data_IF_755318233087
#
_entry.id   IF_755318233087
#
_cell.length_a   1.000
_cell.length_b   1.000
_cell.length_c   1.000
_cell.angle_alpha   90.00
_cell.angle_beta   90.00
_cell.angle_gamma   90.00
#
_symmetry.space_group_name_H-M   'P 1'
#
loop_
_entity.id
_entity.type
_entity.pdbx_description
1 polymer ?
#
# COMPACT_ATOMS: atom_id res chain seq x y z
N UNK A 1 -23.01 51.15 -5.22
CA UNK A 1 -21.48 50.70 -4.92
C UNK A 1 -21.49 51.36 -3.60
N UNK A 2 -21.07 50.54 -2.76
CA UNK A 2 -20.17 50.84 -1.50
C UNK A 2 -19.12 50.19 -1.23
N UNK A 3 -17.93 50.57 -0.31
CA UNK A 3 -16.84 50.24 0.06
C UNK A 3 -17.35 49.29 1.43
N UNK A 4 -16.74 48.29 1.56
CA UNK A 4 -15.79 47.91 3.45
C UNK A 4 -17.17 48.28 4.75
N UNK A 5 -16.93 47.07 5.16
CA UNK A 5 -15.81 46.95 6.30
C UNK A 5 -16.48 45.90 7.76
N UNK A 6 -15.83 44.94 8.51
CA UNK A 6 -15.82 44.65 9.44
C UNK A 6 -17.21 43.41 10.48
N UNK A 7 -16.37 42.70 10.77
CA UNK A 7 -16.21 41.82 11.93
C UNK A 7 -17.65 41.87 13.02
N UNK A 8 -18.03 41.31 13.36
CA UNK A 8 -17.92 40.88 15.17
C UNK A 8 -19.28 39.98 15.30
N UNK A 9 -18.71 38.97 16.31
CA UNK A 9 -19.20 38.33 17.17
C UNK A 9 -20.90 38.49 17.97
N UNK A 10 -21.28 37.63 18.48
CA UNK A 10 -22.45 37.26 19.16
C UNK A 10 -21.93 35.93 19.79
N UNK A 11 -22.09 36.10 21.51
CA UNK A 11 -21.58 35.23 22.39
C UNK A 11 -23.26 35.72 23.22
N UNK A 12 -23.41 34.25 23.96
CA UNK A 12 -24.45 33.94 25.06
C UNK A 12 -25.88 34.00 25.06
N UNK A 13 -25.98 32.90 25.48
CA UNK A 13 -27.43 32.59 26.33
C UNK A 13 -27.08 31.98 27.51
N UNK A 14 -26.92 31.71 28.77
CA UNK A 14 -26.81 31.00 29.50
C UNK A 14 -27.88 30.74 30.13
N UNK A 15 -28.10 29.71 30.85
CA UNK A 15 -28.91 28.96 31.45
C UNK A 15 -28.61 27.68 32.69
N UNK A 16 -27.74 27.30 33.70
CA UNK A 16 -27.14 26.75 34.43
C UNK A 16 -28.09 26.46 35.02
N UNK A 17 -27.97 24.91 35.36
CA UNK A 17 -28.36 24.38 36.80
C UNK A 17 -27.67 23.31 37.37
N UNK A 18 -26.65 23.40 38.48
CA UNK A 18 -25.38 22.64 38.89
C UNK A 18 -25.92 21.43 39.63
N UNK A 19 -25.23 20.44 39.64
CA UNK A 19 -25.58 19.49 40.25
C UNK A 19 -24.45 18.29 39.96
N UNK A 20 -23.62 18.04 40.47
CA UNK A 20 -23.05 16.74 40.92
C UNK A 20 -21.68 16.43 40.49
N UNK A 21 -20.73 16.02 40.90
CA UNK A 21 -19.44 14.80 40.15
C UNK A 21 -20.02 13.47 39.91
N UNK A 22 -19.90 13.07 38.49
CA UNK A 22 -18.99 11.68 38.68
C UNK A 22 -17.94 11.64 37.25
N UNK A 23 -17.12 11.25 37.83
CA UNK A 23 -15.96 11.13 36.58
C UNK A 23 -15.71 9.78 36.07
N UNK A 24 -16.22 9.85 34.59
CA UNK A 24 -15.87 8.58 34.05
C UNK A 24 -15.41 8.75 32.90
N UNK A 25 -14.29 8.66 32.28
CA UNK A 25 -13.71 9.26 30.86
C UNK A 25 -13.65 8.63 30.23
N UNK A 26 -14.18 9.04 28.96
CA UNK A 26 -13.92 8.83 27.14
C UNK A 26 -13.96 9.62 26.39
N UNK A 27 -12.96 10.52 26.63
CA UNK A 27 -12.73 11.52 25.05
C UNK A 27 -12.75 10.68 23.70
N UNK A 28 -13.79 11.15 23.00
CA UNK A 28 -14.05 10.98 21.70
C UNK A 28 -12.66 11.18 20.84
N UNK A 29 -11.85 10.27 20.95
CA UNK A 29 -10.67 11.17 19.59
C UNK A 29 -11.11 10.46 18.45
N UNK A 30 -11.79 11.39 18.37
CA UNK A 30 -12.14 10.70 16.10
C UNK A 30 -10.48 11.05 15.94
N UNK A 31 -10.47 9.29 15.61
CA UNK A 31 -9.34 9.09 14.71
C UNK A 31 -9.56 9.20 13.13
N UNK A 32 -9.15 10.55 12.55
CA UNK A 32 -9.46 10.81 11.77
C UNK A 32 -7.71 10.67 11.00
N UNK A 33 -7.19 9.51 10.58
CA UNK A 33 -6.47 9.24 9.86
C UNK A 33 -6.00 7.86 9.37
N UNK A 34 -5.76 7.41 8.09
CA UNK A 34 -5.26 6.28 7.86
C UNK A 34 -6.05 5.80 6.19
N UNK A 35 -6.04 6.27 5.35
CA UNK A 35 -6.56 6.49 3.75
C UNK A 35 -5.07 5.39 3.72
N UNK A 36 -4.95 3.98 3.42
CA UNK A 36 -3.51 3.44 2.92
C UNK A 36 -3.10 3.24 1.84
N UNK A 37 -3.02 4.27 0.81
CA UNK A 37 -2.67 3.93 -0.62
C UNK A 37 -1.65 2.65 -0.48
N UNK A 38 -1.78 1.62 -1.11
CA UNK A 38 -0.91 0.93 -1.06
C UNK A 38 -0.25 1.83 -3.13
N UNK A 39 0.79 1.69 -2.67
CA UNK A 39 2.21 2.85 -2.97
C UNK A 39 2.77 1.78 -4.46
N UNK A 40 2.42 2.09 -5.76
CA UNK A 40 2.87 1.98 -6.87
C UNK A 40 4.61 2.26 -7.03
N UNK A 41 5.27 2.08 -7.71
CA UNK A 41 6.89 2.62 -7.51
C UNK A 41 6.75 4.17 -7.96
N UNK A 42 6.58 4.84 -6.91
CA UNK A 42 7.01 6.23 -7.94
C UNK A 42 8.20 6.75 -8.67
N UNK A 43 8.43 7.06 -9.43
CA UNK A 43 9.47 7.72 -9.84
C UNK A 43 9.15 9.53 -10.13
N UNK A 44 10.54 9.95 -9.36
CA UNK A 44 10.45 11.48 -8.94
C UNK A 44 11.69 11.97 -10.27
N UNK A 45 10.54 12.49 -11.22
CA UNK A 45 11.68 13.39 -11.79
C UNK A 45 12.97 14.51 -11.47
N UNK A 46 13.74 14.40 -11.47
CA UNK A 46 14.70 15.28 -10.91
C UNK A 46 14.75 16.90 -11.49
N UNK A 47 14.45 17.02 -13.03
CA UNK A 47 13.90 18.04 -13.65
C UNK A 47 12.48 18.36 -13.23
N UNK A 48 11.87 18.22 -12.69
CA UNK A 48 10.24 18.24 -12.57
C UNK A 48 10.10 18.83 -10.85
N UNK A 49 11.03 18.56 -10.69
CA UNK A 49 11.03 19.60 -8.76
C UNK A 49 12.24 21.13 -8.73
N UNK A 50 11.81 21.68 -7.61
CA UNK A 50 11.98 22.76 -7.50
C UNK A 50 12.96 22.44 -6.03
N UNK A 51 14.23 22.67 -7.14
CA UNK A 51 15.72 23.06 -6.19
C UNK A 51 16.08 24.10 -5.41
N UNK A 52 16.30 23.98 -4.19
CA UNK A 52 17.55 24.81 -3.38
C UNK A 52 18.68 24.10 -3.15
N UNK A 53 19.69 25.01 -3.21
CA UNK A 53 21.01 24.90 -3.60
C UNK A 53 21.77 25.85 -1.78
N UNK A 54 22.95 25.30 -1.57
CA UNK A 54 24.02 26.33 -0.83
C UNK A 54 24.39 27.04 -1.85
N UNK A 55 24.92 28.22 -0.95
CA UNK A 55 25.24 29.46 -1.70
C UNK A 55 26.49 29.47 -2.92
N UNK A 56 26.34 30.03 -3.70
CA UNK A 56 27.43 29.94 -4.57
C UNK A 56 27.45 28.41 -5.73
N UNK A 57 26.43 27.83 -5.60
CA UNK A 57 25.96 27.06 -6.59
C UNK A 57 24.84 26.80 -7.48
N UNK A 58 24.86 26.08 -8.60
CA UNK A 58 23.99 26.23 -9.62
C UNK A 58 23.33 25.00 -10.10
N UNK A 59 21.88 25.11 -10.29
CA UNK A 59 21.00 23.81 -10.96
C UNK A 59 21.03 24.12 -12.88
N UNK A 60 21.57 22.78 -12.81
CA UNK A 60 21.20 23.31 -14.79
C UNK A 60 20.33 22.02 -15.52
N UNK A 61 18.91 22.15 -15.47
CA UNK A 61 18.21 21.73 -16.06
C UNK A 61 18.15 21.09 -17.54
N UNK A 62 17.20 20.62 -17.56
CA UNK A 62 16.91 20.60 -19.16
C UNK A 62 15.38 19.23 -19.34
N UNK A 63 15.46 19.01 -20.66
CA UNK A 63 14.06 17.60 -20.51
C UNK A 63 14.01 16.33 -19.89
N UNK A 64 15.41 16.07 -19.94
CA UNK A 64 16.08 14.50 -19.11
C UNK A 64 16.73 14.93 -17.96
N UNK A 65 17.02 15.48 -17.50
CA UNK A 65 17.96 15.51 -16.59
C UNK A 65 18.34 17.05 -15.49
N UNK A 66 19.04 17.07 -14.52
CA UNK A 66 19.49 17.67 -13.59
C UNK A 66 20.87 17.65 -13.78
N UNK A 67 21.65 18.80 -13.94
CA UNK A 67 23.30 18.76 -13.42
C UNK A 67 23.39 19.85 -12.29
N UNK A 68 23.76 19.43 -11.44
CA UNK A 68 24.19 19.61 -10.16
C UNK A 68 25.47 20.35 -9.91
N UNK A 69 25.83 22.04 -10.17
CA UNK A 69 27.40 22.53 -9.84
C UNK A 69 27.69 22.91 -8.82
N UNK A 70 27.72 21.65 -7.75
CA UNK A 70 29.25 21.88 -6.89
C UNK A 70 30.28 22.03 -7.27
N UNK A 71 30.80 23.42 -6.11
CA UNK A 71 32.14 24.21 -6.39
C UNK A 71 33.10 23.77 -5.15
N UNK A 72 32.48 23.12 -4.10
CA UNK A 72 33.14 22.10 -2.95
C UNK A 72 33.10 21.04 -2.12
N UNK A 73 33.78 20.93 -1.56
CA UNK A 73 32.70 19.96 -0.07
C UNK A 73 32.16 20.50 0.60
N UNK A 74 30.85 20.02 0.46
CA UNK A 74 29.79 20.27 1.67
C UNK A 74 28.50 20.83 1.26
N UNK A 75 28.37 21.14 -0.29
CA UNK A 75 27.68 21.95 -1.29
C UNK A 75 26.30 21.07 -1.48
N UNK A 76 24.91 21.25 -0.89
CA UNK A 76 23.76 20.70 -0.88
C UNK A 76 23.17 21.01 -1.74
N UNK A 77 22.20 20.28 -2.25
CA UNK A 77 21.11 20.49 -3.55
C UNK A 77 20.15 19.92 -2.81
N UNK A 78 18.94 20.65 -2.53
CA UNK A 78 17.55 20.02 -1.87
C UNK A 78 16.43 20.06 -2.62
N UNK A 79 15.43 19.40 -2.73
CA UNK A 79 14.06 19.52 -2.99
C UNK A 79 12.84 18.70 -2.10
N UNK A 80 11.86 18.74 -1.82
CA UNK A 80 10.81 18.24 -1.12
C UNK A 80 10.00 17.71 -2.59
N UNK A 81 9.56 16.46 -1.85
CA UNK A 81 8.12 15.30 -2.99
C UNK A 81 7.41 15.04 -1.73
N UNK A 82 6.29 14.95 -2.15
CA UNK A 82 5.03 14.60 -1.78
C UNK A 82 4.92 13.00 -1.38
N UNK A 83 5.52 12.13 -0.69
CA UNK A 83 5.39 10.77 -0.48
C UNK A 83 4.45 10.06 0.23
N UNK A 84 3.95 8.91 -0.39
CA UNK A 84 2.69 8.09 0.38
C UNK A 84 3.21 7.45 1.92
N UNK A 85 2.46 7.15 2.41
CA UNK A 85 3.36 6.44 3.81
C UNK A 85 3.48 4.69 3.27
N UNK A 86 4.86 4.67 3.43
CA UNK A 86 5.67 2.98 3.39
C UNK A 86 7.17 3.16 3.15
N UNK A 87 7.46 1.69 3.51
CA UNK A 87 9.03 2.06 3.40
C UNK A 87 9.09 1.48 1.74
N UNK A 88 10.29 2.43 1.53
CA UNK A 88 10.88 2.06 -0.09
C UNK A 88 11.95 1.83 -0.10
N UNK A 89 12.75 1.30 -0.95
CA UNK A 89 13.92 0.79 -1.62
C UNK A 89 14.07 2.30 -2.44
N UNK A 90 14.96 3.25 -1.90
CA UNK A 90 15.32 4.79 -2.95
C UNK A 90 16.76 4.24 -3.85
N UNK A 91 16.21 4.31 -5.10
CA UNK A 91 16.74 4.46 -6.32
C UNK A 91 17.06 5.39 -6.91
N UNK A 92 18.26 5.50 -7.22
CA UNK A 92 18.77 6.52 -7.77
C UNK A 92 19.45 6.26 -9.04
N UNK A 93 18.83 7.32 -9.99
CA UNK A 93 19.66 7.42 -11.64
C UNK A 93 20.25 8.37 -11.74
N UNK A 94 21.60 8.47 -12.00
CA UNK A 94 22.68 8.90 -11.94
C UNK A 94 23.97 8.83 -13.02
N UNK A 95 24.47 9.93 -13.65
CA UNK A 95 25.72 9.54 -14.69
C UNK A 95 26.74 9.53 -13.99
N UNK A 96 27.58 9.07 -14.81
CA UNK A 96 29.19 9.05 -13.92
C UNK A 96 29.87 9.95 -15.42
N UNK A 97 30.95 10.65 -14.84
CA UNK A 97 32.11 11.23 -15.38
C UNK A 97 32.94 11.62 -14.49
N UNK A 98 33.89 11.89 -15.64
CA UNK A 98 35.77 12.98 -15.17
C UNK A 98 35.05 14.00 -14.16
N UNK A 99 34.39 14.66 -14.40
CA UNK A 99 34.26 16.33 -13.76
C UNK A 99 33.21 15.60 -12.47
N UNK A 100 32.59 14.24 -12.20
CA UNK A 100 31.65 14.51 -11.03
C UNK A 100 32.54 13.91 -9.73
N UNK A 101 31.70 14.36 -8.80
CA UNK A 101 32.12 14.33 -7.16
C UNK A 101 31.59 12.91 -6.42
N UNK A 102 31.82 12.95 -4.80
CA UNK A 102 31.23 11.96 -4.26
C UNK A 102 30.53 12.73 -3.75
N UNK A 103 29.21 11.91 -3.56
CA UNK A 103 27.68 12.84 -3.09
C UNK A 103 27.64 11.17 -1.86
N UNK A 104 26.64 12.01 -0.84
CA UNK A 104 25.97 11.62 0.33
C UNK A 104 24.14 12.19 -0.28
N UNK A 105 23.07 11.10 -0.59
CA UNK A 105 22.24 10.80 -0.11
C UNK A 105 21.71 10.86 1.35
N UNK A 106 20.67 12.04 1.66
CA UNK A 106 19.69 12.21 3.03
C UNK A 106 18.38 12.37 2.73
N UNK A 107 17.90 11.82 3.44
CA UNK A 107 16.57 11.65 3.34
C UNK A 107 15.84 11.99 4.84
N UNK A 108 14.70 13.40 5.14
CA UNK A 108 14.27 14.09 6.23
C UNK A 108 15.71 14.35 6.85
N UNK A 109 16.80 14.52 6.61
CA UNK A 109 17.99 14.69 7.03
C UNK A 109 19.03 13.57 7.84
N UNK A 110 18.32 12.34 7.45
CA UNK A 110 19.09 10.70 7.64
C UNK A 110 19.91 10.34 6.64
N UNK A 111 20.88 10.09 7.05
CA UNK A 111 21.62 9.87 5.79
C UNK A 111 21.16 8.12 5.10
N UNK A 112 21.18 8.10 3.66
CA UNK A 112 20.94 6.84 3.79
C UNK A 112 21.85 6.30 2.78
N UNK A 113 22.94 6.79 1.76
CA UNK A 113 24.24 6.21 1.40
C UNK A 113 24.85 7.46 0.80
N UNK A 114 26.39 6.86 1.25
CA UNK A 114 27.51 7.62 0.17
C UNK A 114 27.54 7.21 -1.23
N UNK A 115 28.07 8.06 -2.24
CA UNK A 115 28.21 6.84 -3.80
C UNK A 115 29.04 8.40 -4.46
N UNK A 116 30.13 7.19 -5.52
CA UNK A 116 31.00 8.46 -6.23
C UNK A 116 30.03 8.28 -7.39
N UNK A 117 30.17 9.37 -8.00
CA UNK A 117 29.67 9.22 -9.24
C UNK A 117 31.00 9.55 -10.75
N UNK A 118 32.40 9.30 -10.02
CA UNK A 118 33.20 9.69 -10.71
C UNK A 118 33.89 8.44 -12.04
N UNK A 119 33.74 9.15 -13.20
CA UNK A 119 33.97 7.89 -13.99
C UNK A 119 35.36 8.52 -14.98
N UNK A 120 36.31 8.01 -15.57
CA UNK A 120 37.28 8.52 -16.15
C UNK A 120 36.79 8.67 -17.21
N UNK A 121 35.67 9.11 -17.83
CA UNK A 121 35.11 9.04 -19.48
C UNK A 121 34.91 10.84 -19.43
N UNK A 122 35.12 11.51 -20.14
CA UNK A 122 34.93 12.63 -20.70
C UNK A 122 33.32 12.89 -20.91
N UNK A 123 32.68 11.99 -21.47
CA UNK A 123 30.75 11.87 -21.72
C UNK A 123 30.30 10.96 -20.48
N UNK A 124 29.15 11.38 -20.19
CA UNK A 124 28.22 10.98 -19.67
C UNK A 124 27.70 9.19 -19.55
N UNK A 125 28.27 8.27 -18.46
CA UNK A 125 27.85 7.18 -18.79
C UNK A 125 27.14 7.00 -17.51
N UNK A 126 25.36 6.50 -17.86
CA UNK A 126 24.53 6.32 -17.13
C UNK A 126 24.24 4.92 -15.76
N UNK A 127 24.10 5.21 -14.72
CA UNK A 127 23.94 3.90 -14.07
C UNK A 127 22.80 4.17 -12.99
N UNK A 128 22.50 2.91 -12.60
CA UNK A 128 20.89 3.19 -11.59
C UNK A 128 21.41 2.00 -10.25
N UNK A 129 21.67 3.24 -9.05
CA UNK A 129 21.63 1.98 -7.60
C UNK A 129 20.69 2.10 -7.18
N UNK A 130 19.85 1.02 -6.25
CA UNK A 130 19.59 1.11 -5.06
C UNK A 130 20.34 1.76 -3.97
N UNK A 131 20.22 2.79 -3.43
CA UNK A 131 20.91 3.12 -2.53
C UNK A 131 20.85 2.96 -0.85
N UNK A 132 19.86 2.71 -0.53
CA UNK A 132 18.77 2.02 0.64
C UNK A 132 17.50 2.28 0.82
N UNK A 133 17.15 1.68 2.14
CA UNK A 133 15.65 1.37 2.68
C UNK A 133 15.12 2.90 3.56
N UNK A 134 14.23 3.15 3.32
CA UNK A 134 13.63 4.22 3.95
C UNK A 134 12.08 4.27 4.47
N UNK A 135 11.61 4.23 5.68
CA UNK A 135 10.28 4.53 5.81
C UNK A 135 9.95 5.67 5.56
N UNK A 136 9.00 5.94 4.84
CA UNK A 136 8.67 7.30 4.50
C UNK A 136 7.59 7.99 4.41
N UNK A 137 6.82 8.62 4.76
CA UNK A 137 5.77 9.52 4.66
C UNK A 137 5.46 11.27 4.73
N UNK A 138 3.98 11.74 4.01
CA UNK A 138 4.13 13.33 3.84
C UNK A 138 4.90 13.91 3.19
N UNK A 139 5.54 15.51 3.30
CA UNK A 139 6.50 15.80 2.15
C UNK A 139 7.85 15.62 2.84
N UNK A 140 8.78 14.88 1.95
CA UNK A 140 10.12 14.58 2.11
C UNK A 140 10.77 15.18 1.35
N UNK A 141 11.77 15.40 2.74
CA UNK A 141 13.14 16.39 1.61
C UNK A 141 14.09 15.41 1.63
N UNK A 142 14.39 15.31 0.44
CA UNK A 142 15.85 14.61 -0.57
C UNK A 142 16.87 15.73 -0.56
N UNK A 143 18.57 15.26 0.03
CA UNK A 143 19.62 16.41 0.10
C UNK A 143 20.28 15.50 -0.19
N UNK A 144 20.93 16.17 -1.91
CA UNK A 144 22.21 15.64 -2.29
C UNK A 144 23.35 16.73 -1.20
N UNK A 145 24.05 15.62 -0.70
CA UNK A 145 26.14 16.91 -0.15
C UNK A 145 26.68 16.11 -0.74
N UNK A 146 27.52 17.16 -1.37
CA UNK A 146 28.71 16.72 -1.89
C UNK A 146 30.00 16.70 -0.88
N UNK A 147 30.49 14.89 -1.16
CA UNK A 147 30.96 15.05 0.04
C UNK A 147 33.12 14.86 -0.04
N UNK A 148 33.10 15.83 -1.18
CA UNK A 148 34.52 15.74 -2.15
C UNK A 148 34.75 15.03 -3.22
N UNK A 149 35.53 14.84 -3.66
CA UNK A 149 36.00 14.32 -4.82
C UNK A 149 36.81 13.50 -5.19
N UNK A 150 37.10 12.42 -6.04
CA UNK A 150 38.09 11.47 -5.96
C UNK A 150 38.82 12.37 -6.91
N UNK A 151 40.32 12.20 -6.29
CA UNK A 151 41.64 12.54 -6.61
C UNK A 151 42.10 12.61 -8.24
N UNK A 152 41.37 12.33 -8.86
CA UNK A 152 41.32 11.70 -10.37
C UNK A 152 39.98 12.47 -11.34
N UNK A 153 39.08 13.24 -10.74
CA UNK A 153 37.91 14.13 -11.05
C UNK A 153 38.27 15.25 -11.25
N UNK A 154 37.83 15.81 -12.16
CA UNK A 154 38.02 17.73 -12.47
C UNK A 154 37.08 18.46 -11.60
N UNK A 155 36.20 18.01 -10.98
CA UNK A 155 35.14 19.14 -10.29
C UNK A 155 34.45 18.04 -9.46
N UNK A 156 33.38 18.90 -9.26
CA UNK A 156 32.30 18.63 -7.80
C UNK A 156 31.32 17.68 -8.45
N UNK A 157 30.95 17.95 -9.68
CA UNK A 157 29.51 18.50 -10.12
C UNK A 157 28.50 16.78 -9.80
N UNK A 158 27.47 16.60 -10.04
CA UNK A 158 26.39 15.76 -9.86
C UNK A 158 25.42 15.75 -11.54
N UNK A 159 25.39 15.01 -12.12
CA UNK A 159 24.02 14.81 -13.11
C UNK A 159 23.05 13.87 -12.46
N UNK A 160 21.79 13.74 -12.73
CA UNK A 160 20.88 13.24 -12.12
C UNK A 160 19.86 13.30 -12.72
N UNK A 161 18.81 11.73 -13.12
CA UNK A 161 18.09 11.94 -13.72
C UNK A 161 16.77 11.38 -13.12
N UNK A 162 16.37 10.59 -12.30
CA UNK A 162 15.31 10.79 -11.17
C UNK A 162 15.78 9.76 -10.48
N UNK A 163 15.15 9.82 -8.96
CA UNK A 163 14.92 9.68 -7.74
C UNK A 163 13.64 8.44 -7.85
N UNK A 164 13.88 6.76 -7.87
CA UNK A 164 12.75 6.22 -8.21
C UNK A 164 12.50 5.59 -6.16
N UNK A 165 11.20 5.84 -5.89
CA UNK A 165 10.96 4.67 -4.49
C UNK A 165 10.29 3.76 -5.08
N UNK A 166 10.57 2.28 -4.71
CA UNK A 166 10.12 1.03 -5.00
C UNK A 166 9.47 0.73 -3.74
N UNK A 167 8.39 0.93 -3.73
CA UNK A 167 8.05 0.28 -2.67
C UNK A 167 8.30 -1.29 -2.10
N UNK A 168 9.11 -1.37 -1.02
CA UNK A 168 9.02 -2.43 -0.13
C UNK A 168 8.39 -3.03 0.39
N UNK A 169 7.48 -4.62 0.18
CA UNK A 169 6.66 -5.38 0.34
C UNK A 169 7.23 -5.45 1.58
N UNK A 170 6.15 -4.51 3.06
CA UNK A 170 7.53 -3.68 4.16
C UNK A 170 8.01 -4.90 4.85
N UNK A 171 9.12 -5.27 4.85
CA UNK A 171 10.18 -5.64 5.96
C UNK A 171 10.31 -4.39 6.99
N UNK A 172 9.98 -4.04 7.95
CA UNK A 172 10.04 -2.95 9.09
C UNK A 172 10.75 -3.92 9.89
N UNK A 173 11.83 -3.02 10.31
CA UNK A 173 13.21 -3.54 11.52
C UNK A 173 12.57 -1.72 12.44
N UNK A 174 11.92 -1.72 13.07
CA UNK A 174 12.47 -1.05 14.69
C UNK A 174 11.35 -0.03 14.35
N UNK A 175 10.33 0.74 14.83
CA UNK A 175 10.04 1.71 16.30
C UNK A 175 8.49 1.35 16.53
N UNK A 176 9.07 0.96 18.09
CA UNK A 176 7.83 0.18 18.92
C UNK A 176 6.64 1.64 18.98
N UNK A 177 5.53 0.72 19.02
CA UNK A 177 4.26 1.32 20.10
C UNK A 177 3.09 0.11 19.59
N UNK A 178 2.82 -0.80 20.53
CA UNK A 178 1.33 -1.19 20.63
C UNK A 178 1.44 -3.16 20.31
N UNK A 179 1.12 -3.28 21.37
CA UNK A 179 1.37 -5.15 21.09
C UNK A 179 1.47 -5.79 20.23
N UNK A 180 2.06 -6.86 19.68
CA UNK A 180 1.75 -7.94 19.10
C UNK A 180 3.21 -8.29 18.75
N UNK A 181 2.89 -9.57 18.88
CA UNK A 181 3.88 -10.64 18.34
C UNK A 181 4.23 -11.20 16.36
N UNK A 182 5.34 -10.15 16.58
CA UNK A 182 5.64 -10.87 15.31
C UNK A 182 6.21 -12.65 14.52
N UNK A 183 5.38 -13.00 14.21
CA UNK A 183 5.89 -14.76 13.78
C UNK A 183 6.27 -14.43 12.14
N UNK A 184 7.59 -15.17 11.94
CA UNK A 184 7.75 -15.26 10.88
C UNK A 184 8.18 -16.34 9.96
N UNK A 185 7.19 -16.26 9.07
CA UNK A 185 6.80 -18.06 8.34
C UNK A 185 7.84 -18.60 8.06
N UNK A 186 7.85 -19.67 7.65
CA UNK A 186 8.73 -20.82 6.84
C UNK A 186 8.61 -21.34 5.79
N UNK A 187 7.12 -21.01 5.49
CA UNK A 187 6.35 -21.57 3.74
C UNK A 187 6.58 -23.39 4.05
N UNK A 188 6.34 -23.60 2.90
CA UNK A 188 5.95 -24.91 2.68
C UNK A 188 5.06 -25.71 2.59
N UNK A 189 4.34 -26.67 2.58
CA UNK A 189 3.29 -27.69 2.90
C UNK A 189 2.80 -27.95 4.07
N UNK A 190 1.68 -27.37 3.95
CA UNK A 190 0.73 -27.15 5.01
C UNK A 190 -0.11 -27.92 5.68
N UNK A 191 0.42 -28.87 6.41
CA UNK A 191 -0.74 -30.19 6.85
C UNK A 191 -2.04 -29.78 8.02
N UNK A 192 -1.53 -28.53 8.81
CA UNK A 192 -2.98 -27.42 9.64
C UNK A 192 -2.75 -26.39 9.37
N UNK A 193 -4.10 -25.88 9.38
CA UNK A 193 -4.28 -24.99 9.58
C UNK A 193 -3.13 -23.55 10.14
N UNK A 194 -2.87 -22.92 9.46
CA UNK A 194 -2.05 -21.79 10.82
C UNK A 194 -2.49 -20.54 11.03
N UNK A 195 -2.92 -20.45 12.65
CA UNK A 195 -3.70 -19.47 13.24
C UNK A 195 -2.43 -18.39 13.61
N UNK A 196 -3.26 -17.12 13.22
CA UNK A 196 -2.71 -16.02 13.54
C UNK A 196 -3.25 -15.52 14.61
N UNK A 197 -2.92 -15.47 15.56
CA UNK A 197 -3.62 -15.17 16.97
C UNK A 197 -3.89 -13.68 17.03
N UNK A 198 -5.29 -13.41 18.15
CA UNK A 198 -5.69 -11.90 18.40
C UNK A 198 -4.20 -10.76 17.91
N UNK A 199 -4.50 -10.21 17.42
CA UNK A 199 -3.93 -8.91 17.35
C UNK A 199 -2.23 -9.13 16.64
N UNK A 200 -1.53 -10.43 16.60
CA UNK A 200 -0.43 -10.96 16.21
C UNK A 200 -0.45 -10.65 14.55
N UNK A 201 0.82 -10.44 14.39
CA UNK A 201 1.08 -10.28 12.27
C UNK A 201 1.65 -11.15 12.49
N UNK A 202 1.70 -11.99 11.49
CA UNK A 202 2.14 -12.88 10.61
C UNK A 202 3.08 -12.55 9.79
N UNK A 203 4.18 -12.98 9.49
CA UNK A 203 4.72 -12.22 8.21
C UNK A 203 5.78 -13.11 7.25
N UNK A 204 5.67 -13.38 5.74
CA UNK A 204 5.22 -14.71 5.29
C UNK A 204 7.10 -14.37 4.53
N UNK A 205 7.44 -13.04 4.82
CA UNK A 205 8.30 -12.91 4.22
C UNK A 205 8.41 -13.46 2.51
N UNK A 206 7.34 -13.88 1.75
CA UNK A 206 7.17 -13.64 0.49
C UNK A 206 7.29 -15.43 0.15
N UNK A 207 7.44 -15.99 1.38
CA UNK A 207 7.55 -17.01 1.50
C UNK A 207 6.08 -17.95 0.49
N UNK A 208 6.16 -19.10 0.01
CA UNK A 208 4.98 -20.01 -0.30
C UNK A 208 4.35 -21.05 0.91
N UNK A 209 3.30 -20.83 0.88
CA UNK A 209 2.44 -21.71 1.62
C UNK A 209 1.47 -22.63 0.11
N UNK A 210 1.85 -24.13 0.65
CA UNK A 210 0.74 -24.96 -0.20
C UNK A 210 -0.20 -26.18 1.10
N UNK A 211 -1.26 -26.01 0.68
CA UNK A 211 -2.00 -27.20 1.70
C UNK A 211 -1.80 -28.60 1.58
N UNK A 212 -2.04 -29.00 2.06
CA UNK A 212 -1.85 -30.71 2.10
C UNK A 212 -3.26 -31.15 2.07
N UNK A 213 -3.61 -31.57 0.75
CA UNK A 213 -4.43 -31.86 0.35
C UNK A 213 -5.60 -33.06 0.62
N UNK A 214 -4.65 -34.09 1.85
CA UNK A 214 -5.71 -35.07 2.63
C UNK A 214 -6.52 -34.32 4.21
N UNK A 215 -5.07 -33.36 4.15
CA UNK A 215 -5.53 -32.55 5.92
C UNK A 215 -6.65 -31.29 5.51
N UNK A 216 -6.16 -30.48 4.97
CA UNK A 216 -6.68 -29.06 4.36
C UNK A 216 -7.87 -28.88 3.15
N UNK A 217 -7.66 -29.98 1.95
CA UNK A 217 -8.39 -29.44 1.01
C UNK A 217 -7.30 -29.98 -0.25
N UNK A 218 -8.12 -29.99 -1.65
CA UNK A 218 -7.64 -29.90 -2.94
C UNK A 218 -7.59 -29.10 -3.72
N UNK A 219 -8.43 -28.06 -3.05
CA UNK A 219 -8.82 -26.66 -3.89
C UNK A 219 -10.05 -27.15 -4.77
N UNK A 220 -10.93 -27.95 -4.61
CA UNK A 220 -11.60 -28.14 -5.74
C UNK A 220 -12.96 -27.16 -4.88
N UNK A 221 -14.28 -27.66 -5.46
CA UNK A 221 -15.62 -26.86 -5.38
C UNK A 221 -16.35 -27.75 -3.92
N UNK A 222 -15.47 -28.42 -2.97
CA UNK A 222 -16.01 -29.09 -1.67
C UNK A 222 -15.95 -27.93 -0.65
N UNK A 223 -17.39 -27.97 -0.16
CA UNK A 223 -17.41 -27.01 0.81
C UNK A 223 -16.92 -27.28 2.33
N UNK A 224 -16.15 -28.37 2.77
CA UNK A 224 -16.03 -28.66 3.78
C UNK A 224 -14.11 -28.32 4.21
N UNK A 225 -13.90 -27.94 3.28
CA UNK A 225 -12.36 -28.16 2.76
C UNK A 225 -12.08 -26.60 4.29
N UNK A 226 -10.77 -26.80 4.57
CA UNK A 226 -9.78 -25.94 5.82
C UNK A 226 -9.36 -25.21 5.22
N UNK A 227 -9.19 -23.67 5.92
CA UNK A 227 -8.38 -22.50 5.39
C UNK A 227 -6.87 -23.07 5.57
N UNK A 228 -5.91 -22.62 4.66
CA UNK A 228 -4.57 -22.04 5.00
C UNK A 228 -4.11 -21.49 6.34
N UNK A 229 -4.87 -20.16 6.17
CA UNK A 229 -4.94 -19.37 7.33
C UNK A 229 -6.07 -19.19 8.16
N UNK A 230 -6.30 -18.90 9.70
CA UNK A 230 -6.96 -18.74 10.37
C UNK A 230 -6.54 -17.18 10.80
N UNK A 231 -7.25 -15.90 10.61
CA UNK A 231 -6.80 -15.13 11.04
C UNK A 231 -7.84 -14.89 12.43
N UNK A 232 -7.20 -14.25 13.83
CA UNK A 232 -8.24 -14.18 14.69
C UNK A 232 -8.23 -12.37 14.62
N UNK A 233 -8.96 -11.75 15.54
CA UNK A 233 -9.48 -10.65 16.07
C UNK A 233 -8.43 -9.64 15.56
N UNK A 234 -8.43 -8.22 15.25
CA UNK A 234 -6.74 -7.78 15.62
C UNK A 234 -5.81 -8.63 14.55
N UNK A 235 -5.23 -9.85 14.08
CA UNK A 235 -4.60 -10.49 13.22
C UNK A 235 -4.12 -9.65 12.12
N UNK A 236 -2.66 -9.34 11.93
CA UNK A 236 -2.51 -9.01 10.27
C UNK A 236 -1.83 -10.51 9.80
N UNK A 237 -1.88 -10.23 8.58
CA UNK A 237 -1.02 -11.72 7.71
C UNK A 237 -0.44 -10.88 6.94
N UNK A 238 1.32 -10.61 6.36
CA UNK A 238 2.01 -9.95 5.34
C UNK A 238 2.85 -10.94 4.34
N UNK A 239 2.94 -10.27 3.14
CA UNK A 239 3.73 -11.20 2.34
C UNK A 239 3.85 -12.50 2.38
N UNK A 240 2.66 -13.17 1.90
CA UNK A 240 2.25 -14.49 1.93
C UNK A 240 1.96 -14.89 0.16
N UNK A 241 2.71 -16.09 -0.17
CA UNK A 241 2.08 -16.70 -1.53
C UNK A 241 1.09 -18.01 -0.83
N UNK A 242 0.04 -18.15 -1.31
CA UNK A 242 -0.76 -19.43 -1.25
C UNK A 242 -0.70 -20.01 -2.98
N UNK A 243 -0.02 -21.52 -3.01
CA UNK A 243 -0.04 -22.35 -3.91
C UNK A 243 -1.12 -23.06 -3.86
N UNK A 244 -0.90 -23.96 -5.58
CA UNK A 244 -1.96 -24.42 -5.03
C UNK A 244 -1.03 -26.29 -4.58
N UNK A 245 -2.29 -26.78 -4.06
CA UNK A 245 -3.40 -26.54 -3.84
C UNK A 245 -3.88 -25.02 -2.57
N UNK A 246 -4.37 -24.39 -2.85
CA UNK A 246 -5.02 -23.56 -1.89
C UNK A 246 -6.24 -23.59 -0.93
N UNK A 247 -6.66 -24.85 -1.16
CA UNK A 247 -7.99 -25.53 -0.25
C UNK A 247 -8.84 -24.37 0.27
N UNK A 248 -9.51 -23.73 1.00
CA UNK A 248 -10.51 -22.98 1.38
C UNK A 248 -9.65 -21.58 2.13
N UNK A 249 -8.74 -21.69 1.28
CA UNK A 249 -7.53 -20.63 1.37
C UNK A 249 -7.55 -19.29 2.80
N UNK A 250 -8.40 -18.18 3.46
CA UNK A 250 -7.66 -17.60 4.11
C UNK A 250 -9.58 -17.18 4.91
N UNK A 251 -9.56 -17.60 6.30
CA UNK A 251 -10.55 -16.91 7.02
C UNK A 251 -10.33 -16.09 8.01
N UNK A 252 -11.60 -15.28 8.34
CA UNK A 252 -10.70 -13.80 9.10
C UNK A 252 -12.19 -14.00 9.82
N UNK A 253 -11.61 -13.69 11.10
CA UNK A 253 -11.98 -13.64 12.27
C UNK A 253 -12.50 -12.21 13.31
N UNK A 254 -12.92 -11.17 12.76
CA UNK A 254 -12.90 -10.15 12.95
C UNK A 254 -12.50 -8.67 12.33
N UNK A 255 -11.57 -7.51 12.59
CA UNK A 255 -11.15 -6.47 12.45
C UNK A 255 -9.46 -7.27 11.64
N UNK A 256 -9.21 -7.37 10.61
CA UNK A 256 -8.12 -7.98 10.07
C UNK A 256 -7.31 -7.03 9.10
N UNK A 257 -5.98 -7.42 8.69
CA UNK A 257 -5.06 -6.39 8.09
C UNK A 257 -4.32 -7.87 7.33
N UNK A 258 -4.87 -7.35 5.84
CA UNK A 258 -4.24 -8.52 4.73
C UNK A 258 -3.27 -7.68 3.67
N UNK A 259 -1.89 -8.06 3.95
CA UNK A 259 -0.49 -6.98 3.03
C UNK A 259 0.23 -7.72 2.25
N UNK A 260 -0.18 -8.05 0.96
CA UNK A 260 0.76 -8.42 -0.13
C UNK A 260 0.88 -9.64 -0.55
N UNK A 261 -0.52 -10.15 -0.47
CA UNK A 261 -0.75 -12.00 -0.28
C UNK A 261 -1.44 -11.94 -1.79
N UNK A 262 -0.73 -13.40 -2.10
CA UNK A 262 -0.61 -13.74 -3.94
C UNK A 262 -1.56 -15.16 -3.45
N UNK A 263 -2.34 -15.08 -4.22
CA UNK A 263 -3.24 -16.42 -4.67
C UNK A 263 -2.77 -17.10 -6.46
N UNK A 264 -2.14 -18.01 -5.89
CA UNK A 264 -1.11 -18.61 -7.02
C UNK A 264 -2.86 -19.14 -8.35
N UNK A 265 -3.51 -19.92 -7.41
CA UNK A 265 -4.39 -20.86 -7.79
C UNK A 265 -5.46 -20.33 -6.46
N UNK A 266 -6.55 -20.23 -7.16
CA UNK A 266 -7.69 -19.89 -6.03
C UNK A 266 -8.05 -21.88 -5.54
N UNK A 267 -8.44 -21.98 -4.68
CA UNK A 267 -9.04 -23.17 -4.05
C UNK A 267 -10.58 -23.08 -4.18
N UNK A 268 -11.23 -23.52 -3.27
CA UNK A 268 -12.73 -23.15 -2.84
C UNK A 268 -12.89 -21.52 -3.04
N UNK A 269 -12.44 -21.01 -1.88
CA UNK A 269 -12.35 -19.44 -2.19
C UNK A 269 -10.80 -19.41 -2.07
N UNK A 270 -10.69 -17.51 -2.24
CA UNK A 270 -9.88 -17.00 -1.81
C UNK A 270 -9.77 -16.87 -0.34
N UNK A 271 -10.32 -15.68 0.14
CA UNK A 271 -10.51 -15.32 1.08
C UNK A 271 -12.31 -15.25 1.91
N UNK A 272 -12.57 -15.79 2.87
CA UNK A 272 -14.05 -15.92 3.15
C UNK A 272 -13.87 -15.42 4.70
N UNK A 273 -14.90 -14.07 4.69
CA UNK A 273 -14.93 -13.63 6.08
C UNK A 273 -16.18 -14.61 7.21
N UNK A 274 -15.51 -15.14 8.29
CA UNK A 274 -16.51 -16.05 8.89
C UNK A 274 -16.64 -15.42 10.56
N UNK A 275 -16.53 -14.21 10.74
CA UNK A 275 -17.23 -12.94 11.66
C UNK A 275 -17.16 -11.86 11.62
N UNK A 276 -18.31 -10.83 11.82
CA UNK A 276 -18.24 -9.33 11.99
C UNK A 276 -16.83 -8.64 11.82
N UNK A 277 -17.10 -7.83 11.26
CA UNK A 277 -15.37 -6.85 11.72
C UNK A 277 -14.89 -6.14 10.03
N UNK A 278 -14.21 -5.54 10.22
CA UNK A 278 -13.14 -4.95 9.08
C UNK A 278 -12.27 -5.62 8.43
N UNK A 279 -12.09 -6.07 7.35
CA UNK A 279 -11.01 -6.52 6.40
C UNK A 279 -10.66 -5.99 5.72
N UNK A 280 -9.09 -5.55 5.65
CA UNK A 280 -8.26 -4.56 4.97
C UNK A 280 -7.51 -5.65 4.48
N UNK A 281 -7.56 -5.47 3.14
CA UNK A 281 -6.91 -6.30 2.30
C UNK A 281 -5.87 -5.22 0.89
N UNK A 282 -4.53 -4.91 1.24
CA UNK A 282 -4.19 -4.06 0.37
C UNK A 282 -2.86 -4.72 -0.25
N UNK A 283 -2.66 -4.36 -1.60
CA UNK A 283 -2.01 -5.38 -2.54
C UNK A 283 -1.86 -6.80 -2.86
N UNK A 284 -1.57 -7.39 -3.37
CA UNK A 284 -1.15 -8.96 -3.85
C UNK A 284 -2.42 -8.64 -5.31
N UNK A 285 -2.26 -10.18 -5.31
CA UNK A 285 -3.30 -11.21 -6.46
C UNK A 285 -3.37 -12.12 -6.42
N UNK A 286 -5.14 -12.22 -6.95
CA UNK A 286 -5.58 -14.16 -6.88
C UNK A 286 -6.02 -14.00 -8.87
N UNK A 287 -5.79 -15.35 -9.04
CA UNK A 287 -6.43 -15.66 -10.08
C UNK A 287 -6.72 -17.47 -9.89
N UNK A 288 -7.48 -17.56 -11.23
CA UNK A 288 -8.14 -19.01 -11.49
C UNK A 288 -9.39 -19.45 -10.51
N UNK A 289 -10.10 -18.73 -10.01
CA UNK A 289 -11.02 -19.10 -9.06
C UNK A 289 -12.32 -19.88 -10.17
N UNK A 290 -12.98 -21.08 -9.87
CA UNK A 290 -13.96 -21.85 -9.87
C UNK A 290 -15.32 -20.44 -10.12
N UNK A 291 -15.55 -20.28 -8.65
CA UNK A 291 -16.49 -19.33 -8.66
C UNK A 291 -15.96 -18.39 -7.62
N UNK A 292 -15.53 -17.97 -6.97
CA UNK A 292 -15.68 -16.31 -5.92
C UNK A 292 -14.19 -16.41 -5.39
N UNK A 293 -13.69 -15.33 -5.63
CA UNK A 293 -12.78 -14.87 -5.48
C UNK A 293 -13.06 -14.16 -3.31
N UNK A 294 -13.91 -13.62 -3.38
CA UNK A 294 -14.09 -13.14 -1.77
C UNK A 294 -15.51 -13.76 -1.10
N UNK A 295 -15.32 -14.19 -0.15
CA UNK A 295 -16.40 -14.64 0.58
C UNK A 295 -17.42 -13.90 1.54
N UNK A 296 -18.39 -13.34 1.93
CA UNK A 296 -19.06 -12.60 2.95
C UNK A 296 -19.35 -12.90 3.48
N UNK A 297 -19.83 -13.98 4.60
CA UNK A 297 -20.50 -14.96 5.50
C UNK A 297 -21.30 -14.05 7.24
N UNK A 298 -20.49 -12.54 6.97
CA UNK A 298 -20.82 -11.96 8.29
C UNK A 298 -21.30 -10.50 7.87
N UNK A 299 -21.61 -9.46 8.74
CA UNK A 299 -22.09 -8.42 8.65
C UNK A 299 -20.74 -7.81 8.88
N UNK A 300 -20.23 -6.93 7.76
CA UNK A 300 -18.52 -6.86 7.74
C UNK A 300 -18.35 -5.12 6.90
N UNK A 301 -17.31 -4.43 7.07
CA UNK A 301 -16.91 -3.43 6.58
C UNK A 301 -15.41 -4.71 4.85
N UNK A 302 -15.65 -4.30 4.03
CA UNK A 302 -14.27 -4.94 3.20
C UNK A 302 -13.82 -3.93 2.43
N UNK A 303 -12.67 -3.84 2.71
CA UNK A 303 -11.42 -2.96 1.81
C UNK A 303 -10.76 -3.92 1.05
N UNK A 304 -10.99 -3.41 -0.38
CA UNK A 304 -9.63 -4.19 -0.96
C UNK A 304 -9.37 -2.93 -2.11
N UNK A 305 -7.68 -2.66 -1.92
CA UNK A 305 -6.83 -1.91 -2.87
C UNK A 305 -5.64 -2.56 -3.60
N UNK A 306 -5.17 -1.74 -4.63
CA UNK A 306 -4.14 -2.15 -4.92
C UNK A 306 -4.01 -3.61 -5.63
N UNK A 307 -5.04 -4.26 -5.95
CA UNK A 307 -5.39 -5.94 -6.15
C UNK A 307 -5.62 -5.87 -7.18
N UNK A 308 -4.81 -7.06 -7.73
CA UNK A 308 -5.36 -7.74 -9.23
C UNK A 308 -6.09 -9.11 -8.93
N UNK A 309 -7.18 -9.02 -9.68
CA UNK A 309 -7.86 -10.22 -9.49
C UNK A 309 -8.05 -10.99 -11.00
N UNK A 310 -7.63 -11.58 -11.40
CA UNK A 310 -7.95 -12.48 -12.85
C UNK A 310 -8.89 -14.15 -13.11
N UNK A 311 -9.68 -13.93 -14.03
CA UNK A 311 -10.43 -15.33 -14.26
C UNK A 311 -11.10 -16.18 -12.95
N UNK A 312 -12.31 -15.93 -12.67
CA UNK A 312 -13.55 -15.64 -11.54
C UNK A 312 -14.39 -16.43 -12.12
N UNK A 313 -15.18 -16.63 -11.19
CA UNK A 313 -16.65 -16.41 -11.26
C UNK A 313 -17.40 -14.86 -10.67
N UNK A 314 -17.41 -14.72 -9.48
CA UNK A 314 -17.25 -13.78 -8.94
C UNK A 314 -15.57 -12.92 -8.22
N UNK A 315 -15.55 -11.61 -7.96
CA UNK A 315 -14.42 -10.97 -7.09
C UNK A 315 -15.00 -11.30 -5.70
N UNK A 316 -16.51 -10.77 -5.24
CA UNK A 316 -17.23 -10.54 -4.30
C UNK A 316 -18.38 -10.53 -4.52
N UNK A 317 -18.60 -11.75 -3.25
CA UNK A 317 -20.09 -12.25 -2.65
C UNK A 317 -20.22 -12.27 -1.42
N UNK A 318 -21.21 -11.81 -1.13
CA UNK A 318 -21.75 -11.32 -0.09
C UNK A 318 -22.71 -12.83 0.34
N UNK A 319 -22.52 -13.51 0.93
CA UNK A 319 -23.50 -14.95 1.53
C UNK A 319 -24.82 -14.80 0.73
N UNK A 320 -25.16 -15.82 0.04
CA UNK A 320 -26.49 -16.11 -0.70
C UNK A 320 -27.91 -16.20 0.21
N UNK A 321 -28.68 -15.07 0.14
CA UNK A 321 -30.12 -14.49 0.62
C UNK A 321 -29.75 -14.08 2.38
N UNK A 322 -29.30 -13.54 2.19
CA UNK A 322 -28.67 -12.93 3.94
C UNK A 322 -28.80 -11.74 3.56
N UNK A 323 -29.40 -10.79 4.55
CA UNK A 323 -29.69 -9.78 4.86
C UNK A 323 -28.93 -8.44 5.44
N UNK A 324 -27.86 -9.27 5.95
CA UNK A 324 -27.05 -8.31 6.93
C UNK A 324 -26.40 -7.43 6.00
N UNK A 325 -25.95 -6.32 6.78
CA UNK A 325 -25.13 -5.26 5.89
C UNK A 325 -23.79 -5.63 5.40
N UNK A 326 -23.02 -5.32 4.44
CA UNK A 326 -21.72 -4.84 4.00
C UNK A 326 -21.60 -4.00 3.32
N UNK A 327 -20.44 -3.47 3.76
CA UNK A 327 -19.83 -2.49 3.09
C UNK A 327 -18.26 -2.73 2.65
N UNK A 328 -19.00 -2.46 0.90
CA UNK A 328 -17.53 -2.59 0.24
C UNK A 328 -16.28 -1.94 -0.40
N UNK A 329 -15.90 -2.02 -0.57
CA UNK A 329 -14.90 -0.60 -0.83
C UNK A 329 -13.56 -1.03 -2.03
N UNK A 330 -13.64 -1.30 -3.45
CA UNK A 330 -12.92 -1.01 -4.25
C UNK A 330 -11.66 -0.02 -4.55
N UNK A 331 -10.63 -0.37 -4.80
CA UNK A 331 -9.33 0.84 -4.72
C UNK A 331 -8.07 0.28 -5.53
N UNK A 332 -8.44 1.25 -6.31
CA UNK A 332 -7.32 1.41 -7.59
C UNK A 332 -6.79 -0.36 -7.97
N UNK A 333 -7.48 -1.11 -8.24
CA UNK A 333 -7.65 -2.81 -8.44
C UNK A 333 -7.65 -2.99 -10.08
N UNK A 334 -7.14 -4.10 -10.59
CA UNK A 334 -7.05 -4.49 -11.66
C UNK A 334 -7.94 -5.76 -11.69
N UNK A 335 -9.12 -5.80 -12.03
CA UNK A 335 -10.50 -6.63 -12.18
C UNK A 335 -10.84 -7.45 -13.94
N UNK A 336 -9.95 -8.29 -14.03
CA UNK A 336 -10.47 -9.35 -14.84
C UNK A 336 -11.23 -10.53 -15.45
N UNK A 337 -12.12 -10.57 -16.75
CA UNK A 337 -12.23 -11.99 -16.36
C UNK A 337 -13.26 -12.74 -15.64
N UNK A 338 -14.39 -11.74 -15.06
CA UNK A 338 -15.18 -12.43 -14.11
C UNK A 338 -16.67 -13.06 -14.50
N UNK A 339 -16.82 -14.31 -14.68
CA UNK A 339 -17.88 -14.98 -15.20
C UNK A 339 -19.19 -14.18 -14.50
N UNK A 340 -19.20 -13.76 -13.97
CA UNK A 340 -20.61 -13.09 -13.39
C UNK A 340 -20.07 -11.41 -13.24
N UNK A 341 -19.83 -11.41 -12.16
CA UNK A 341 -19.50 -9.48 -11.59
C UNK A 341 -18.61 -9.89 -10.65
N UNK A 342 -18.57 -8.17 -10.48
CA UNK A 342 -17.47 -7.73 -9.28
C UNK A 342 -18.01 -7.97 -7.73
N UNK A 343 -19.31 -7.16 -7.70
CA UNK A 343 -19.57 -7.68 -6.16
C UNK A 343 -21.35 -7.81 -6.75
N UNK A 344 -21.45 -8.95 -5.62
CA UNK A 344 -23.37 -9.28 -5.46
C UNK A 344 -23.50 -9.76 -4.30
N UNK A 345 -24.67 -9.22 -3.92
CA UNK A 345 -25.52 -9.29 -2.53
C UNK A 345 -26.82 -9.83 -2.91
N UNK A 346 -27.63 -10.04 -2.06
CA UNK A 346 -29.16 -10.20 -2.05
C UNK A 346 -29.55 -9.24 -0.54
N UNK A 347 -28.91 -8.57 -0.22
CA UNK A 347 -29.47 -7.37 0.91
C UNK A 347 -29.58 -6.28 0.53
N UNK A 348 -30.85 -5.42 0.52
CA UNK A 348 -31.04 -4.28 0.29
C UNK A 348 -30.35 -3.05 1.10
N UNK A 349 -29.59 -3.44 2.46
CA UNK A 349 -28.61 -2.17 3.20
C UNK A 349 -27.40 -2.60 2.81
N UNK A 350 -26.95 -3.18 2.14
CA UNK A 350 -25.50 -3.74 2.01
C UNK A 350 -24.78 -2.18 0.48
N UNK A 351 -23.95 -2.30 0.85
CA UNK A 351 -23.09 -0.76 -0.43
C UNK A 351 -21.91 -1.13 -0.63
N UNK A 352 -21.69 -0.76 -2.22
CA UNK A 352 -20.31 -0.44 -2.82
C UNK A 352 -20.02 0.82 -3.35
N UNK A 353 -19.06 1.08 -2.90
CA UNK A 353 -18.21 2.04 -4.00
C UNK A 353 -16.59 1.22 -4.22
N UNK A 354 -16.63 1.62 -5.92
CA UNK A 354 -15.12 0.97 -6.41
C UNK A 354 -14.65 2.43 -7.21
N UNK A 355 -13.44 2.88 -6.54
CA UNK A 355 -12.96 3.91 -7.29
C UNK A 355 -11.58 3.55 -7.86
N UNK A 356 -10.91 4.00 -8.72
CA UNK A 356 -9.78 4.48 -9.93
C UNK A 356 -9.38 2.81 -9.76
N UNK A 357 -10.22 1.86 -10.46
CA UNK A 357 -9.62 0.51 -11.21
C UNK A 357 -10.24 0.24 -12.45
N UNK A 358 -9.57 -0.42 -12.87
CA UNK A 358 -9.62 -0.63 -14.05
C UNK A 358 -10.60 -2.21 -13.98
N UNK A 359 -11.11 -2.40 -14.88
CA UNK A 359 -11.73 -3.85 -15.14
C UNK A 359 -12.03 -4.48 -17.03
N UNK A 360 -12.21 -5.82 -16.94
CA UNK A 360 -12.68 -6.14 -18.49
C UNK A 360 -13.06 -7.67 -18.41
N UNK A 361 -13.82 -7.97 -19.30
CA UNK A 361 -14.85 -9.26 -19.26
C UNK A 361 -15.07 -9.30 -18.25
N UNK A 362 -16.18 -8.80 -17.41
CA UNK A 362 -17.05 -9.09 -16.81
C UNK A 362 -18.87 -9.29 -17.56
N UNK A 363 -18.95 -10.08 -16.77
CA UNK A 363 -20.06 -11.14 -17.59
C UNK A 363 -21.23 -10.73 -17.37
N UNK A 364 -22.36 -10.52 -16.48
CA UNK A 364 -23.80 -10.20 -16.18
C UNK A 364 -23.61 -8.59 -16.41
N UNK A 365 -22.91 -8.61 -14.97
CA UNK A 365 -22.98 -7.24 -14.50
C UNK A 365 -21.69 -6.51 -13.60
N UNK A 366 -21.77 -5.63 -13.49
CA UNK A 366 -20.31 -4.95 -12.40
C UNK A 366 -20.95 -5.35 -10.96
N UNK A 367 -22.08 -4.64 -10.40
CA UNK A 367 -22.80 -5.06 -9.24
C UNK A 367 -24.15 -5.78 -9.29
N UNK A 368 -24.15 -7.00 -8.80
CA UNK A 368 -25.51 -7.38 -8.45
C UNK A 368 -26.28 -7.30 -7.14
N UNK A 369 -27.79 -7.16 -7.28
CA UNK A 369 -28.42 -6.88 -6.50
C UNK A 369 -28.08 -6.02 -5.31
N UNK A 370 -27.49 -4.68 -5.87
CA UNK A 370 -27.19 -3.85 -5.31
C UNK A 370 -27.68 -2.35 -5.62
N UNK A 371 -28.73 -1.88 -4.66
CA UNK A 371 -29.45 -0.68 -5.07
C UNK A 371 -28.90 0.51 -5.26
N UNK A 372 -29.26 1.15 -6.55
CA UNK A 372 -28.63 2.54 -7.18
C UNK A 372 -28.10 3.25 -6.55
N UNK A 373 -28.72 3.38 -5.08
CA UNK A 373 -28.56 4.50 -4.61
C UNK A 373 -27.45 3.96 -3.36
N UNK A 374 -26.82 3.15 -2.99
CA UNK A 374 -26.14 1.94 -2.41
C UNK A 374 -24.78 1.72 -3.69
N UNK A 375 -24.30 2.34 -4.59
CA UNK A 375 -23.31 2.10 -5.46
C UNK A 375 -22.73 3.46 -5.69
N UNK A 376 -21.69 4.01 -5.34
CA UNK A 376 -20.33 4.65 -5.54
C UNK A 376 -19.53 4.54 -6.60
N UNK A 377 -19.20 4.78 -7.59
CA UNK A 377 -18.03 5.06 -8.71
C UNK A 377 -17.51 5.95 -9.02
N UNK A 378 -15.91 6.60 -9.13
CA UNK A 378 -15.51 7.53 -9.81
C UNK A 378 -14.32 6.68 -10.57
N UNK A 379 -13.54 7.65 -11.95
CA UNK A 379 -12.65 6.82 -11.96
C UNK A 379 -11.77 5.68 -12.01
N UNK A 380 -12.87 4.49 -13.13
CA UNK A 380 -12.80 3.47 -13.03
C UNK A 380 -12.53 3.53 -14.96
N UNK A 381 -11.85 2.38 -15.08
CA UNK A 381 -11.88 2.15 -16.57
C UNK A 381 -11.83 0.76 -17.26
N UNK A 382 -12.18 0.68 -18.00
CA UNK A 382 -13.16 -0.30 -18.94
C UNK A 382 -11.94 -0.28 -19.82
N UNK A 383 -11.45 -1.52 -19.74
CA UNK A 383 -10.22 -1.98 -21.04
C UNK A 383 -10.44 -3.30 -21.74
#
# INVERSE_FOLDING_TARGET
MSLRLTYAFGALLSFGLAGCLAADGADLDVDVDSASDALSAVRIEAENQSWSTSPGDKIEDNADNVKLRANQSGDTFKFSASVASGTYKIVLRYATRNVYGKYELAVKGSSVKSFDAYGSSTGDSWTTATLGEKSLSGNVEFSLTCKGKSSSSSGYDLKVDYIELVPVGGGDSGGSSGGGTTTAGNGGVVSSTIIVKAGETFDGGGKRYIADKNTLGDGSQAEDQKPVFKLEDGAKLKNVVLGAPAADGIHTYGNVTLENIVWEDIGEDALTVKKSGTVVLNGGSAKNGDDKVFQINAASTFKVSNFTAQNAGKFIRQNGGTDFKVDVFIDRCDISKMKESIFRTDSSSSSVTMTNTRYSGIGKALFMGVSSSKITTSNNTQY
#
